data_IF_455298739772
#
_entry.id   IF_455298739772
#
_cell.length_a   1.000
_cell.length_b   1.000
_cell.length_c   1.000
_cell.angle_alpha   90.00
_cell.angle_beta   90.00
_cell.angle_gamma   90.00
#
_symmetry.space_group_name_H-M   'P 1'
#
loop_
_entity.id
_entity.type
_entity.pdbx_description
1 polymer ?
#
# COMPACT_ATOMS: atom_id res chain seq x y z
N UNK A 1 8.68 6.34 -11.28
CA UNK A 1 9.44 6.04 -12.19
C UNK A 1 9.87 4.47 -11.49
N UNK A 2 10.49 3.18 -11.90
CA UNK A 2 10.44 2.25 -11.79
C UNK A 2 11.39 1.51 -11.98
N UNK A 3 12.63 0.89 -11.46
CA UNK A 3 13.55 0.67 -12.16
C UNK A 3 14.01 -0.71 -11.26
N UNK A 4 14.93 -1.52 -12.48
CA UNK A 4 15.61 -3.03 -11.71
C UNK A 4 16.59 -2.42 -10.75
N UNK A 5 16.94 -3.84 -10.13
CA UNK A 5 18.41 -3.30 -9.39
C UNK A 5 19.13 -3.95 -10.86
N UNK A 6 20.43 -3.76 -10.50
CA UNK A 6 21.68 -4.21 -11.07
C UNK A 6 22.16 -5.46 -11.56
N UNK A 7 21.77 -6.13 -10.42
CA UNK A 7 21.93 -7.42 -9.90
C UNK A 7 20.93 -8.50 -11.29
N UNK A 8 19.47 -7.79 -11.28
CA UNK A 8 18.63 -8.48 -12.34
C UNK A 8 18.68 -7.91 -13.93
N UNK A 9 17.33 -8.29 -14.37
CA UNK A 9 17.24 -8.00 -15.75
C UNK A 9 16.81 -6.68 -15.57
N UNK A 10 18.16 -6.03 -16.27
CA UNK A 10 18.36 -4.30 -16.59
C UNK A 10 16.78 -3.43 -17.13
N UNK A 11 15.86 -3.07 -16.39
CA UNK A 11 14.37 -2.60 -17.05
C UNK A 11 14.42 -1.11 -16.47
N UNK A 12 13.55 -0.19 -16.91
CA UNK A 12 12.81 0.88 -16.85
C UNK A 12 10.92 1.00 -16.89
N UNK A 13 10.60 1.21 -16.02
CA UNK A 13 9.22 1.19 -16.36
C UNK A 13 8.49 2.91 -15.79
N UNK A 14 7.66 3.28 -16.57
CA UNK A 14 6.69 4.26 -16.32
C UNK A 14 5.26 3.90 -15.92
N UNK A 15 4.99 4.34 -15.25
CA UNK A 15 3.18 4.09 -14.72
C UNK A 15 2.52 5.16 -14.49
N UNK A 16 1.54 5.04 -14.56
CA UNK A 16 0.70 6.35 -14.49
C UNK A 16 -0.50 5.62 -13.26
N UNK A 17 -0.86 6.29 -12.27
CA UNK A 17 -2.06 5.82 -11.56
C UNK A 17 -3.12 7.07 -11.14
N UNK A 18 -4.10 6.41 -11.02
CA UNK A 18 -5.26 7.72 -10.63
C UNK A 18 -5.40 7.80 -9.35
N UNK A 19 -5.55 9.33 -9.07
CA UNK A 19 -5.20 9.47 -7.63
C UNK A 19 -6.89 8.88 -6.60
N UNK A 20 -7.65 8.75 -7.39
CA UNK A 20 -8.80 8.09 -7.22
C UNK A 20 -8.85 6.52 -6.71
N UNK A 21 -8.24 6.04 -7.58
CA UNK A 21 -7.53 4.53 -7.52
C UNK A 21 -6.71 4.72 -6.21
N UNK A 22 -5.84 4.99 -5.80
CA UNK A 22 -4.73 4.81 -4.51
C UNK A 22 -5.54 5.50 -3.48
N UNK A 23 -7.11 6.52 -3.59
CA UNK A 23 -7.45 6.72 -2.27
C UNK A 23 -8.77 5.29 -1.86
N UNK A 24 -9.23 4.75 -3.09
CA UNK A 24 -10.18 3.54 -3.15
C UNK A 24 -9.18 2.73 -2.28
N UNK A 25 -7.59 2.28 -2.88
CA UNK A 25 -7.13 1.52 -2.26
C UNK A 25 -7.01 1.76 -0.45
N UNK A 26 -6.57 2.99 -0.08
CA UNK A 26 -6.60 3.13 1.34
C UNK A 26 -7.67 3.00 2.26
N UNK A 27 -8.80 2.91 1.77
CA UNK A 27 -10.16 2.89 2.55
C UNK A 27 -10.56 1.46 2.34
N UNK A 28 -9.69 0.20 1.64
CA UNK A 28 -10.09 -0.90 1.67
C UNK A 28 -9.54 -1.84 3.03
N UNK A 29 -9.32 -2.78 3.09
CA UNK A 29 -8.92 -3.55 4.34
C UNK A 29 -7.29 -3.66 4.62
N UNK A 30 -7.17 -4.01 5.19
CA UNK A 30 -5.27 -3.89 5.44
C UNK A 30 -5.19 -4.99 5.71
N UNK A 31 -3.64 -5.43 5.41
CA UNK A 31 -3.26 -6.96 5.18
C UNK A 31 -2.45 -6.62 7.14
N UNK A 32 -1.97 -7.91 7.43
CA UNK A 32 -1.54 -8.45 8.10
C UNK A 32 -1.13 -10.19 8.21
N UNK A 33 0.31 -10.21 8.92
CA UNK A 33 1.18 -11.40 9.30
C UNK A 33 0.85 -11.66 10.39
N UNK A 34 0.20 -12.70 11.06
CA UNK A 34 0.41 -13.06 12.21
C UNK A 34 1.56 -13.52 12.58
N UNK A 35 2.29 -14.81 11.66
CA UNK A 35 3.77 -14.74 11.84
C UNK A 35 4.72 -14.50 10.85
N UNK A 36 5.90 -14.81 11.42
CA UNK A 36 6.93 -14.68 9.89
C UNK A 36 6.75 -15.55 8.68
N UNK A 37 6.45 -16.72 9.61
CA UNK A 37 6.12 -17.74 8.45
C UNK A 37 4.71 -17.93 7.83
N UNK A 38 3.38 -17.06 8.26
CA UNK A 38 2.10 -17.06 7.94
C UNK A 38 2.11 -15.92 6.28
N UNK A 39 1.26 -16.61 5.91
CA UNK A 39 0.78 -15.55 4.39
C UNK A 39 0.04 -14.05 5.35
N UNK A 40 0.14 -13.00 3.97
CA UNK A 40 -0.47 -11.70 4.43
C UNK A 40 -2.00 -11.84 3.86
N UNK A 41 -3.04 -11.97 4.70
CA UNK A 41 -4.03 -11.76 4.85
C UNK A 41 -4.82 -11.00 5.02
N UNK A 42 -6.14 -10.17 4.46
CA UNK A 42 -6.69 -8.93 4.84
C UNK A 42 -7.30 -9.22 6.40
N UNK A 43 -7.56 -8.07 6.99
CA UNK A 43 -8.14 -8.01 8.33
C UNK A 43 -8.94 -7.56 8.21
N UNK A 44 -10.09 -8.88 9.29
CA UNK A 44 -11.55 -8.09 9.34
C UNK A 44 -11.88 -6.73 10.14
N UNK A 45 -12.70 -5.76 9.31
CA UNK A 45 -13.19 -5.08 9.34
C UNK A 45 -13.33 -4.40 11.15
N UNK A 46 -13.62 -5.77 12.08
CA UNK A 46 -13.77 -5.40 13.53
C UNK A 46 -12.40 -5.41 14.57
N UNK A 47 -11.77 -5.58 13.54
CA UNK A 47 -9.96 -5.41 14.16
C UNK A 47 -9.47 -4.30 13.66
N UNK A 48 -10.31 -3.03 13.09
CA UNK A 48 -9.88 -2.00 12.86
C UNK A 48 -9.86 -1.03 14.13
N UNK A 49 -8.91 -0.51 14.11
CA UNK A 49 -9.08 0.64 15.30
C UNK A 49 -9.78 2.09 15.31
N UNK A 50 -10.43 2.51 15.74
CA UNK A 50 -11.23 4.02 15.43
C UNK A 50 -10.43 5.12 16.22
N UNK A 51 -9.76 5.98 16.21
CA UNK A 51 -10.04 6.19 14.64
C UNK A 51 -9.44 5.32 13.44
N UNK A 52 -10.31 4.99 12.45
CA UNK A 52 -9.45 4.32 11.27
C UNK A 52 -7.91 5.10 10.62
N UNK A 53 -6.98 4.04 10.88
CA UNK A 53 -5.65 4.64 10.14
C UNK A 53 -6.26 5.41 8.54
N UNK A 54 -4.66 6.50 8.69
CA UNK A 54 -5.16 7.25 7.42
C UNK A 54 -6.31 8.26 7.39
N UNK A 55 -7.73 8.08 8.38
CA UNK A 55 -8.38 8.73 7.95
C UNK A 55 -8.10 10.28 8.20
N UNK A 56 -8.67 11.12 8.19
CA UNK A 56 -8.38 12.99 8.61
C UNK A 56 -9.19 13.07 9.79
N UNK A 57 -8.53 13.46 10.72
CA UNK A 57 -8.44 14.31 12.04
C UNK A 57 -8.40 15.48 12.59
N UNK A 58 -9.33 16.57 13.05
CA UNK A 58 -8.95 17.48 13.56
C UNK A 58 -7.83 17.81 15.09
N UNK A 59 -7.71 16.41 15.25
CA UNK A 59 -7.04 16.53 16.65
C UNK A 59 -5.40 15.50 16.16
N UNK A 60 -5.42 15.38 14.87
CA UNK A 60 -4.14 14.79 14.71
C UNK A 60 -3.42 14.03 16.31
N UNK A 61 -3.15 15.12 16.89
CA UNK A 61 -1.62 14.77 17.49
C UNK A 61 -2.29 13.87 18.57
N UNK A 62 -3.94 14.05 18.79
CA UNK A 62 -3.98 13.01 20.10
C UNK A 62 -4.86 11.84 19.68
N UNK A 63 -4.40 10.83 18.39
CA UNK A 63 -5.02 9.83 18.02
C UNK A 63 -4.60 9.05 19.44
N UNK A 64 -5.65 8.00 19.32
CA UNK A 64 -5.62 6.53 20.34
C UNK A 64 -4.24 5.64 20.07
N UNK A 65 -3.31 5.48 21.11
CA UNK A 65 -2.17 4.52 20.93
C UNK A 65 -2.30 3.61 19.91
N UNK A 66 -3.89 2.90 20.46
CA UNK A 66 -4.58 1.61 19.49
C UNK A 66 -4.45 2.01 17.70
N UNK A 67 -4.63 3.05 17.32
CA UNK A 67 -4.30 3.18 16.13
C UNK A 67 -3.09 3.51 15.45
N UNK A 68 -2.72 4.11 16.83
CA UNK A 68 -0.76 4.27 16.15
C UNK A 68 -0.18 2.85 15.98
N UNK A 69 -0.51 1.85 17.18
CA UNK A 69 0.07 0.79 16.83
C UNK A 69 -0.23 0.03 16.12
N UNK A 70 -1.65 -0.04 15.48
CA UNK A 70 -1.92 -0.92 14.93
C UNK A 70 -1.40 -0.80 13.60
N UNK A 71 -0.66 0.77 12.76
CA UNK A 71 -0.38 0.82 12.03
C UNK A 71 1.33 0.50 11.51
N UNK A 72 1.58 0.45 13.06
CA UNK A 72 2.86 -0.15 13.16
C UNK A 72 3.03 -1.84 12.25
N UNK A 73 1.95 -2.25 13.13
CA UNK A 73 1.77 -3.87 12.79
C UNK A 73 0.99 -4.39 11.24
N UNK A 74 0.80 -2.98 10.78
CA UNK A 74 -0.10 -2.99 9.08
C UNK A 74 0.28 -2.05 8.38
N UNK A 75 1.29 -2.71 7.81
CA UNK A 75 2.02 -1.34 6.74
C UNK A 75 1.70 -1.57 5.55
N UNK A 76 0.81 -2.22 5.18
CA UNK A 76 0.16 -2.79 3.91
C UNK A 76 -1.46 -3.18 4.31
N UNK A 77 -2.12 -2.37 2.57
CA UNK A 77 -3.33 -2.88 2.34
C UNK A 77 -3.42 -3.78 1.57
N UNK A 78 -4.68 -4.10 2.06
CA UNK A 78 -5.22 -5.64 0.89
C UNK A 78 -4.70 -5.54 -0.98
N UNK A 79 -5.03 -4.67 -1.47
CA UNK A 79 -5.49 -4.31 -2.68
C UNK A 79 -4.23 -3.52 -3.19
N UNK A 80 -3.37 -3.48 -4.23
CA UNK A 80 -2.42 -2.66 -4.32
C UNK A 80 -2.89 -1.30 -5.64
N UNK A 81 -2.38 -0.66 -5.53
CA UNK A 81 -3.19 0.27 -6.54
C UNK A 81 -2.63 0.06 -7.98
N UNK A 82 -3.88 -0.70 -8.59
CA UNK A 82 -3.77 -0.60 -10.20
C UNK A 82 -3.24 0.81 -10.82
N UNK A 83 -2.12 -0.04 -12.03
CA UNK A 83 -1.61 1.41 -12.86
C UNK A 83 -2.92 1.83 -13.69
N UNK A 84 -2.78 3.30 -14.44
CA UNK A 84 -4.03 3.42 -15.12
C UNK A 84 -3.73 2.37 -16.52
N UNK A 85 -4.67 1.85 -16.71
CA UNK A 85 -4.98 0.93 -18.61
C UNK A 85 -4.38 -0.40 -17.62
N UNK A 86 -4.37 -0.30 -16.64
CA UNK A 86 -3.47 -2.25 -16.29
C UNK A 86 -1.97 -2.25 -16.50
N UNK A 87 -1.51 -1.09 -17.16
CA UNK A 87 -0.30 -1.43 -18.07
C UNK A 87 0.77 -0.47 -17.72
N UNK A 88 2.08 -0.27 -17.80
CA UNK A 88 2.90 0.60 -17.66
C UNK A 88 2.56 1.53 -19.03
N UNK A 89 3.05 2.98 -18.67
CA UNK A 89 2.69 3.58 -20.00
C UNK A 89 4.06 3.39 -21.08
N UNK A 90 5.05 3.27 -20.55
CA UNK A 90 6.44 3.14 -21.27
C UNK A 90 7.28 2.42 -20.31
N UNK A 91 7.60 1.26 -21.40
CA UNK A 91 8.88 0.19 -20.51
C UNK A 91 9.67 0.47 -22.00
N UNK A 92 11.10 0.03 -20.92
CA UNK A 92 12.34 0.27 -21.67
C UNK A 92 13.15 -0.75 -21.38
N UNK A 93 13.57 -1.52 -21.56
CA UNK A 93 14.69 -2.23 -21.06
C UNK A 93 16.10 -2.31 -21.75
N UNK A 94 17.16 -3.20 -20.70
CA UNK A 94 18.50 -2.84 -20.72
C UNK A 94 18.85 -1.74 -21.83
N UNK A 95 18.92 -0.77 -20.97
CA UNK A 95 19.34 0.88 -21.50
C UNK A 95 20.49 1.17 -20.74
N UNK A 96 21.34 1.46 -22.10
CA UNK A 96 22.64 1.98 -21.11
C UNK A 96 22.54 3.80 -21.90
#
# INVERSE_FOLDING_TARGET
MFTTPANSVAGNAICAFRLRDLLDTFEGAFKEQETAASNWLPVVKIKEPHPRPGRCSAASQSLPESTLSFVKGHSIMDEAVPAFGGRPVFVRANLK
#
